data_IF_136974717069
#
_entry.id   IF_136974717069
#
_cell.length_a   1.000
_cell.length_b   1.000
_cell.length_c   1.000
_cell.angle_alpha   90.00
_cell.angle_beta   90.00
_cell.angle_gamma   90.00
#
_symmetry.space_group_name_H-M   'P 1'
#
loop_
_entity.id
_entity.type
_entity.pdbx_description
1 polymer ?
#
# COMPACT_ATOMS: atom_id res chain seq x y z
N UNK A 1 4.57 -12.70 -1.25
CA UNK A 1 2.71 -12.61 -0.80
C UNK A 1 2.02 -12.06 -1.88
N UNK A 2 1.18 -11.64 -1.71
CA UNK A 2 -0.10 -10.54 -2.39
C UNK A 2 0.42 -10.19 -1.27
N UNK A 3 0.54 -8.29 -1.66
CA UNK A 3 0.15 -7.28 -0.88
C UNK A 3 -0.64 -6.10 -1.71
N UNK A 4 -2.11 -5.96 -0.75
CA UNK A 4 -2.89 -4.70 -1.27
C UNK A 4 -2.17 -3.34 -0.76
N UNK A 5 -2.23 -2.59 -1.21
CA UNK A 5 -1.46 -1.21 -0.96
C UNK A 5 -2.57 -0.02 -0.82
N UNK A 6 -2.08 0.97 -0.39
CA UNK A 6 -3.49 2.39 -0.54
C UNK A 6 -1.92 3.30 -0.34
N UNK A 7 -2.41 4.29 -1.38
CA UNK A 7 -1.50 5.61 -1.81
C UNK A 7 -2.50 6.89 -1.74
N UNK A 8 -2.37 8.04 -0.66
CA UNK A 8 -2.76 8.68 -0.57
C UNK A 8 -2.20 10.25 -0.24
N UNK A 9 -2.90 11.16 -0.86
CA UNK A 9 -1.98 12.55 -0.28
C UNK A 9 -2.79 13.75 -0.04
N UNK A 10 -3.05 14.87 0.46
CA UNK A 10 -3.97 15.61 0.49
C UNK A 10 -3.72 16.47 -0.76
N UNK A 11 -2.27 16.75 -1.22
CA UNK A 11 -2.43 18.40 -2.14
C UNK A 11 -1.37 17.49 -3.72
N UNK A 12 -1.52 16.16 -3.95
CA UNK A 12 -0.85 16.14 -5.07
C UNK A 12 -1.08 14.83 -5.49
N UNK A 13 -1.50 14.88 -6.88
CA UNK A 13 -2.20 14.26 -7.78
C UNK A 13 -0.76 13.20 -7.88
N UNK A 14 0.71 13.90 -7.82
CA UNK A 14 2.16 13.32 -8.23
C UNK A 14 2.54 12.43 -7.51
N UNK A 15 2.56 13.18 -6.43
CA UNK A 15 3.07 12.06 -4.79
C UNK A 15 2.27 10.75 -5.00
N UNK A 16 0.32 10.72 -5.31
CA UNK A 16 -0.08 9.65 -4.91
C UNK A 16 0.53 8.51 -6.21
N UNK A 17 0.61 9.16 -7.25
CA UNK A 17 1.33 7.85 -8.00
C UNK A 17 3.06 7.94 -8.37
N UNK A 18 3.09 8.56 -7.61
CA UNK A 18 4.74 7.82 -7.51
C UNK A 18 4.85 7.20 -6.54
N UNK A 19 3.93 7.29 -5.49
CA UNK A 19 4.15 6.22 -4.46
C UNK A 19 3.50 4.87 -4.90
N UNK A 20 2.70 4.75 -5.79
CA UNK A 20 1.76 3.56 -6.25
C UNK A 20 2.91 3.43 -7.42
N UNK A 21 3.30 3.80 -8.05
CA UNK A 21 4.54 2.98 -8.96
C UNK A 21 5.68 2.32 -8.20
N UNK A 22 6.09 3.17 -7.36
CA UNK A 22 7.32 2.66 -6.20
C UNK A 22 6.75 1.48 -5.58
N UNK A 23 6.06 1.41 -4.66
CA UNK A 23 5.18 0.11 -4.23
C UNK A 23 5.16 -0.89 -5.74
N UNK A 24 4.62 -0.54 -6.43
CA UNK A 24 4.60 -1.77 -7.76
C UNK A 24 5.58 -2.41 -8.17
N UNK A 25 6.93 -1.04 -8.46
CA UNK A 25 8.35 -2.04 -8.93
C UNK A 25 9.34 -2.66 -7.70
N UNK A 26 8.84 -1.97 -6.77
CA UNK A 26 9.77 -2.52 -5.58
C UNK A 26 8.80 -4.12 -4.83
N UNK A 27 7.66 -3.77 -4.66
CA UNK A 27 6.90 -4.97 -4.53
C UNK A 27 7.48 -6.22 -5.35
N UNK A 28 7.01 -6.13 -6.48
CA UNK A 28 7.52 -7.16 -7.74
C UNK A 28 9.01 -7.25 -8.04
N UNK A 29 9.76 -6.52 -7.74
CA UNK A 29 11.33 -7.03 -7.76
C UNK A 29 11.37 -7.46 -6.20
N UNK A 30 10.87 -7.76 -5.09
CA UNK A 30 10.93 -8.63 -4.21
C UNK A 30 9.96 -10.03 -4.14
N UNK A 31 9.74 -9.85 -5.27
CA UNK A 31 8.98 -11.28 -5.91
C UNK A 31 7.42 -11.34 -4.85
N UNK A 32 6.59 -9.70 -5.34
CA UNK A 32 5.46 -9.99 -4.73
C UNK A 32 4.64 -9.69 -5.82
N UNK A 33 3.54 -10.19 -5.38
CA UNK A 33 2.23 -9.57 -5.99
C UNK A 33 1.69 -8.54 -5.19
N UNK A 34 1.21 -7.68 -6.24
CA UNK A 34 1.02 -6.08 -6.14
C UNK A 34 0.09 -5.49 -6.25
N UNK A 35 -1.14 -5.21 -5.62
CA UNK A 35 -2.09 -4.35 -6.20
C UNK A 35 -2.07 -2.74 -5.32
N UNK A 36 -2.29 -1.74 -5.92
CA UNK A 36 -2.11 -0.50 -5.32
C UNK A 36 -3.56 0.32 -5.64
N UNK A 37 -4.32 0.88 -4.41
CA UNK A 37 -5.38 1.48 -4.50
C UNK A 37 -5.10 2.82 -4.16
N UNK A 38 -5.15 3.81 -5.34
CA UNK A 38 -4.85 5.34 -4.79
C UNK A 38 -6.04 5.81 -4.54
N UNK A 39 -5.71 7.21 -3.61
CA UNK A 39 -7.26 8.01 -3.24
C UNK A 39 -6.72 9.04 -3.07
N UNK A 40 -6.70 9.67 -4.25
CA UNK A 40 -6.28 11.28 -4.51
C UNK A 40 -7.77 12.32 -4.74
N UNK A 41 -7.24 13.40 -5.18
CA UNK A 41 -8.03 14.52 -6.33
C UNK A 41 -8.85 13.77 -7.36
N UNK A 42 -8.37 12.36 -8.06
CA UNK A 42 -9.85 12.43 -8.46
C UNK A 42 -10.54 11.43 -7.80
N UNK A 43 -10.87 10.98 -6.88
CA UNK A 43 -11.04 10.25 -5.94
C UNK A 43 -10.62 8.35 -5.82
N UNK A 44 -11.30 7.20 -5.93
CA UNK A 44 -10.68 6.35 -5.47
C UNK A 44 -10.32 5.49 -7.07
N UNK A 45 -8.99 5.26 -7.13
CA UNK A 45 -9.16 4.59 -8.65
C UNK A 45 -8.26 2.93 -8.21
N UNK A 46 -8.40 1.88 -8.66
CA UNK A 46 -8.22 0.77 -9.01
C UNK A 46 -8.48 0.02 -7.26
N UNK A 47 -9.23 0.48 -7.08
CA UNK A 47 -9.73 0.01 -5.93
C UNK A 47 -9.58 -1.59 -5.43
N UNK A 48 -9.48 -1.88 -3.83
CA UNK A 48 -9.15 -3.27 -3.45
C UNK A 48 -10.69 -3.54 -3.59
N UNK A 49 -10.52 -5.02 -4.12
CA UNK A 49 -12.25 -5.99 -3.63
C UNK A 49 -12.11 -6.69 -2.32
N UNK A 50 -13.05 -7.32 -2.49
CA UNK A 50 -13.44 -8.69 -1.65
C UNK A 50 -12.45 -9.54 -1.88
N UNK A 51 -12.41 -9.48 -3.11
CA UNK A 51 -11.48 -11.08 -3.36
C UNK A 51 -10.20 -10.43 -3.14
N UNK A 52 -9.66 -9.41 -3.72
CA UNK A 52 -8.15 -8.97 -3.14
C UNK A 52 -7.88 -9.16 -1.33
N UNK A 53 -8.71 -8.98 -0.72
CA UNK A 53 -9.14 -8.57 0.30
C UNK A 53 -8.70 -10.18 1.09
N UNK A 54 -9.61 -11.33 0.49
CA UNK A 54 -9.49 -12.57 0.99
C UNK A 54 -8.15 -12.88 0.58
N UNK A 55 -7.23 -12.69 -0.71
CA UNK A 55 -6.15 -13.42 -0.92
C UNK A 55 -5.02 -12.60 -0.25
N UNK A 56 -4.95 -11.43 0.13
CA UNK A 56 -4.21 -10.30 0.73
C UNK A 56 -3.46 -11.00 2.15
N UNK A 57 -1.96 -11.23 1.73
CA UNK A 57 -1.18 -11.18 2.82
C UNK A 57 -0.84 -10.57 3.82
N UNK A 58 -1.06 -9.25 3.25
CA UNK A 58 -0.49 -7.92 4.18
C UNK A 58 -1.20 -6.52 3.82
N UNK A 59 -0.70 -5.66 4.37
CA UNK A 59 -1.86 -3.90 3.52
C UNK A 59 -0.18 -3.17 3.85
N UNK A 60 0.05 -2.49 2.41
CA UNK A 60 0.59 -1.17 2.79
C UNK A 60 0.07 0.02 3.02
N UNK A 61 -0.18 1.06 4.12
CA UNK A 61 -0.68 1.80 3.68
C UNK A 61 0.00 3.25 3.80
N UNK A 62 -0.01 3.96 2.87
CA UNK A 62 1.85 5.16 2.19
C UNK A 62 0.86 6.36 2.24
N UNK A 63 0.15 6.67 3.26
CA UNK A 63 -1.07 8.03 3.45
C UNK A 63 -0.22 9.49 4.08
N UNK A 64 -0.37 10.57 3.89
CA UNK A 64 -0.45 11.82 4.27
C UNK A 64 -1.63 12.30 4.93
N UNK A 65 -2.66 11.47 4.80
CA UNK A 65 -4.28 11.94 4.88
C UNK A 65 -4.94 10.38 5.47
N UNK A 66 -6.30 10.61 6.56
CA UNK A 66 -7.21 9.73 6.49
C UNK A 66 -7.39 8.72 5.09
N UNK A 67 -7.20 7.68 5.47
CA UNK A 67 -7.72 7.20 4.23
C UNK A 67 -9.21 6.48 4.23
N UNK A 68 -10.22 6.42 3.22
CA UNK A 68 -11.40 5.66 3.32
C UNK A 68 -11.25 4.50 3.55
N UNK A 69 -12.50 3.83 3.74
CA UNK A 69 -12.39 2.33 3.99
C UNK A 69 -11.35 1.43 4.90
N UNK A 70 -10.56 2.02 5.79
CA UNK A 70 -9.38 1.84 6.33
C UNK A 70 -9.87 0.16 7.76
N UNK A 71 -11.19 0.68 7.65
CA UNK A 71 -11.64 -0.73 8.63
C UNK A 71 -11.97 -1.87 7.88
N UNK A 72 -11.61 -2.12 6.48
CA UNK A 72 -11.37 -3.23 6.26
C UNK A 72 -10.06 -3.83 5.96
N UNK A 73 -9.55 -3.40 6.71
CA UNK A 73 -8.10 -3.92 6.76
C UNK A 73 -7.90 -4.72 8.34
N UNK A 74 -8.86 -4.20 9.04
CA UNK A 74 -8.91 -4.92 10.44
C UNK A 74 -8.73 -6.19 10.69
N UNK A 75 -7.91 -6.55 11.58
CA UNK A 75 -7.23 -7.77 11.87
C UNK A 75 -6.25 -8.36 10.60
N UNK A 76 -6.02 -7.82 9.71
CA UNK A 76 -4.85 -8.15 8.76
C UNK A 76 -3.69 -7.21 9.18
N UNK A 77 -2.78 -8.16 8.79
CA UNK A 77 -0.93 -7.53 9.11
C UNK A 77 -0.55 -6.29 8.30
N UNK A 78 -0.75 -5.00 8.67
CA UNK A 78 -0.50 -3.75 8.18
C UNK A 78 0.93 -2.87 8.84
N UNK A 79 1.08 -2.38 7.35
CA UNK A 79 2.21 -1.24 7.69
C UNK A 79 2.13 0.25 6.97
N UNK A 80 1.77 1.03 8.04
CA UNK A 80 1.65 2.21 7.75
C UNK A 80 2.54 3.75 7.56
N UNK A 81 2.49 4.09 6.55
CA UNK A 81 4.00 5.13 6.58
C UNK A 81 3.80 6.26 5.78
N UNK A 82 4.27 6.96 5.47
CA UNK A 82 4.06 8.61 4.81
C UNK A 82 4.28 8.12 3.11
N UNK A 83 3.48 8.62 2.02
CA UNK A 83 3.25 8.66 1.34
C UNK A 83 4.69 8.94 0.62
N UNK A 84 6.08 9.27 1.14
CA UNK A 84 7.14 9.05 0.64
C UNK A 84 7.66 7.90 0.73
N UNK A 85 7.50 7.33 1.58
CA UNK A 85 8.13 6.21 2.13
C UNK A 85 8.64 5.52 1.18
N UNK A 86 7.70 4.55 0.49
CA UNK A 86 8.02 4.43 -0.71
C UNK A 86 8.69 4.51 -1.72
N UNK A 87 8.76 5.79 -2.00
CA UNK A 87 9.26 6.48 -3.09
C UNK A 87 10.74 6.71 -2.57
N UNK A 88 10.98 6.87 -1.40
CA UNK A 88 12.57 7.38 -0.95
C UNK A 88 13.10 5.86 0.14
N UNK A 89 12.23 4.93 0.63
CA UNK A 89 12.68 4.03 0.98
C UNK A 89 11.70 2.95 1.18
N UNK A 90 11.65 2.09 -0.28
CA UNK A 90 11.05 1.20 -1.05
C UNK A 90 11.33 0.05 -0.09
N UNK A 91 12.37 -0.28 -0.01
CA UNK A 91 12.82 -1.96 0.17
C UNK A 91 12.78 -2.12 1.84
N UNK A 92 12.40 -0.63 2.17
CA UNK A 92 13.07 -0.60 3.99
C UNK A 92 11.14 -1.50 4.17
N UNK A 93 10.42 0.02 3.35
CA UNK A 93 8.80 -0.71 3.58
C UNK A 93 8.37 -1.97 3.46
N UNK A 94 8.93 -2.68 2.31
CA UNK A 94 8.77 -4.24 1.84
C UNK A 94 8.88 -4.77 3.03
N UNK A 95 10.73 -4.12 3.70
CA UNK A 95 11.30 -5.21 4.93
C UNK A 95 9.92 -5.77 6.13
N UNK A 96 9.95 -4.04 6.48
CA UNK A 96 9.32 -4.30 7.53
C UNK A 96 7.98 -4.98 7.57
N UNK A 97 7.25 -4.90 6.27
CA UNK A 97 5.71 -5.64 6.26
C UNK A 97 6.09 -7.48 6.06
N UNK A 98 7.70 -7.62 5.69
CA UNK A 98 7.97 -9.30 5.65
C UNK A 98 8.30 -9.49 6.60
N UNK A 99 8.69 -8.65 7.44
CA UNK A 99 9.14 -9.30 9.20
C UNK A 99 7.49 -9.88 10.01
N UNK A 100 6.89 -8.07 9.98
CA UNK A 100 5.58 -8.74 10.96
C UNK A 100 4.94 -9.92 10.54
N UNK A 101 4.67 -10.29 8.87
CA UNK A 101 3.95 -11.34 8.18
C UNK A 101 5.44 -13.03 8.69
N UNK A 102 6.06 -12.76 9.14
CA UNK A 102 7.10 -13.85 9.53
C UNK A 102 6.88 -14.12 10.64
N UNK A 103 7.01 -13.07 11.68
CA UNK A 103 6.26 -13.67 12.80
C UNK A 103 4.72 -13.35 12.93
N UNK A 104 4.29 -12.87 12.69
CA UNK A 104 2.88 -12.94 12.72
C UNK A 104 2.06 -14.49 12.43
#
# INVERSE_FOLDING_TARGET
>A
MFIVCVAACPTGIAHTYMAAEALEITGRQRGHEIKVETQGSLGIENDITADDLARADGVIIAADVAISGKERFDGMIKLECSVSDPIKFGDAVFEALEQEHAHG
#
